data_IF_521317015263
#
_entry.id   IF_521317015263
#
_cell.length_a   1.000
_cell.length_b   1.000
_cell.length_c   1.000
_cell.angle_alpha   90.00
_cell.angle_beta   90.00
_cell.angle_gamma   90.00
#
_symmetry.space_group_name_H-M   'P 1'
#
loop_
_entity.id
_entity.type
_entity.pdbx_description
1 polymer ?
#
# COMPACT_ATOMS: atom_id res chain seq x y z
N UNK A 1 -38.91 -14.80 -34.67
CA UNK A 1 -37.65 -14.74 -34.96
C UNK A 1 -37.30 -13.50 -34.21
N UNK A 2 -37.94 -12.19 -34.37
CA UNK A 2 -37.08 -10.70 -33.59
C UNK A 2 -37.00 -11.51 -31.74
N UNK A 3 -38.35 -11.73 -31.04
CA UNK A 3 -37.67 -12.44 -30.01
C UNK A 3 -37.14 -13.71 -29.67
N UNK A 4 -36.61 -14.67 -30.65
CA UNK A 4 -35.56 -15.23 -30.29
C UNK A 4 -33.73 -14.35 -30.49
N UNK A 5 -34.05 -13.23 -31.03
CA UNK A 5 -32.59 -12.16 -31.23
C UNK A 5 -32.97 -11.70 -29.70
N UNK A 6 -33.75 -10.77 -29.23
CA UNK A 6 -33.79 -10.17 -28.33
C UNK A 6 -33.53 -11.34 -26.82
N UNK A 7 -34.10 -12.53 -26.61
CA UNK A 7 -33.66 -13.12 -25.63
C UNK A 7 -32.26 -13.40 -25.77
N UNK A 8 -31.51 -13.74 -27.09
CA UNK A 8 -29.80 -13.99 -27.32
C UNK A 8 -29.49 -12.51 -26.77
N UNK A 9 -29.48 -11.51 -26.45
CA UNK A 9 -28.55 -10.29 -26.30
C UNK A 9 -29.22 -10.04 -24.88
N UNK A 10 -30.57 -10.65 -24.11
CA UNK A 10 -30.63 -10.59 -23.05
C UNK A 10 -29.16 -11.64 -22.47
N UNK A 11 -29.30 -12.49 -22.63
CA UNK A 11 -28.55 -13.78 -22.32
C UNK A 11 -26.98 -13.31 -22.44
N UNK A 12 -26.78 -12.42 -23.40
CA UNK A 12 -25.05 -12.31 -23.70
C UNK A 12 -24.81 -11.40 -22.96
N UNK A 13 -25.75 -10.21 -22.60
CA UNK A 13 -25.66 -9.05 -21.70
C UNK A 13 -25.58 -9.70 -20.12
N UNK A 14 -26.05 -10.21 -19.80
CA UNK A 14 -25.86 -10.86 -18.11
C UNK A 14 -24.71 -11.71 -18.21
N UNK A 15 -24.24 -12.56 -19.30
CA UNK A 15 -23.23 -13.01 -19.30
C UNK A 15 -21.90 -11.97 -19.56
N UNK A 16 -21.80 -11.03 -19.96
CA UNK A 16 -21.08 -10.67 -19.65
C UNK A 16 -21.03 -9.32 -18.36
N UNK A 17 -21.93 -8.97 -17.70
CA UNK A 17 -22.17 -8.40 -16.64
C UNK A 17 -21.81 -9.34 -15.49
N UNK A 18 -22.05 -10.63 -15.70
CA UNK A 18 -21.35 -11.78 -14.94
C UNK A 18 -20.06 -11.79 -15.03
N UNK A 19 -18.78 -12.23 -16.01
CA UNK A 19 -17.83 -12.36 -16.61
C UNK A 19 -17.15 -11.04 -16.35
N UNK A 20 -17.17 -9.61 -16.41
CA UNK A 20 -16.84 -8.60 -15.46
C UNK A 20 -16.70 -8.20 -13.90
N UNK A 21 -18.14 -9.10 -13.42
CA UNK A 21 -17.72 -8.91 -11.77
C UNK A 21 -16.89 -10.53 -11.45
N UNK A 22 -17.04 -11.06 -11.88
CA UNK A 22 -15.90 -12.13 -11.73
C UNK A 22 -14.27 -11.64 -12.01
N UNK A 23 -14.35 -11.33 -12.88
CA UNK A 23 -12.99 -10.39 -13.73
C UNK A 23 -12.28 -9.14 -12.05
N UNK A 24 -13.20 -8.63 -11.84
CA UNK A 24 -13.32 -7.42 -11.08
C UNK A 24 -12.78 -8.40 -9.60
N UNK A 25 -13.56 -9.30 -9.25
CA UNK A 25 -13.47 -9.79 -8.21
C UNK A 25 -11.60 -10.58 -7.99
N UNK A 26 -11.76 -11.07 -9.00
CA UNK A 26 -9.94 -11.79 -9.41
C UNK A 26 -8.69 -10.71 -9.35
N UNK A 27 -9.23 -9.51 -9.65
CA UNK A 27 -8.45 -8.72 -9.28
C UNK A 27 -8.02 -7.89 -8.07
N UNK A 28 -9.77 -7.69 -7.39
CA UNK A 28 -9.20 -7.17 -6.17
C UNK A 28 -8.39 -8.69 -5.55
N UNK A 29 -9.04 -9.84 -5.37
CA UNK A 29 -8.03 -11.15 -4.81
C UNK A 29 -6.87 -11.08 -4.73
N UNK A 30 -6.29 -10.92 -5.83
CA UNK A 30 -4.59 -10.63 -6.48
C UNK A 30 -4.27 -9.49 -5.55
N UNK A 31 -4.91 -7.97 -5.39
CA UNK A 31 -4.24 -7.02 -4.72
C UNK A 31 -3.84 -7.61 -3.25
N UNK A 32 -5.27 -8.09 -2.71
CA UNK A 32 -5.24 -8.35 -1.46
C UNK A 32 -4.27 -9.56 -1.13
N UNK A 33 -3.59 -10.40 -1.84
CA UNK A 33 -2.82 -11.62 -1.84
C UNK A 33 -1.13 -10.84 -1.60
N UNK A 34 -1.29 -10.15 -2.68
CA UNK A 34 0.04 -9.21 -2.60
C UNK A 34 0.17 -8.35 -1.35
N UNK A 35 -1.09 -7.92 -0.78
CA UNK A 35 -1.16 -6.91 0.77
C UNK A 35 -0.43 -7.95 1.86
N UNK A 36 -1.24 -9.25 1.69
CA UNK A 36 -0.77 -10.03 2.62
C UNK A 36 0.44 -10.93 2.42
N UNK A 37 1.23 -11.32 1.58
CA UNK A 37 2.69 -11.07 1.38
C UNK A 37 3.53 -10.17 1.46
N UNK A 38 3.12 -8.99 1.30
CA UNK A 38 3.94 -7.85 1.83
C UNK A 38 3.80 -7.62 3.45
N UNK A 39 2.43 -8.13 4.33
CA UNK A 39 2.85 -8.06 5.59
C UNK A 39 3.55 -9.34 6.34
N UNK A 40 3.51 -10.21 5.17
CA UNK A 40 4.48 -11.40 6.05
C UNK A 40 5.32 -11.48 5.83
N UNK A 41 6.12 -10.72 5.34
CA UNK A 41 7.64 -10.05 4.79
C UNK A 41 7.58 -9.28 5.58
N UNK A 42 6.94 -8.02 6.40
CA UNK A 42 7.12 -7.46 7.09
C UNK A 42 6.99 -8.05 8.61
N UNK A 43 6.46 -8.65 9.29
CA UNK A 43 6.13 -9.53 10.21
C UNK A 43 6.97 -10.55 11.04
N UNK A 44 8.07 -10.70 9.87
CA UNK A 44 9.50 -11.89 10.25
C UNK A 44 9.94 -10.93 10.91
N UNK A 45 10.01 -10.65 12.30
CA UNK A 45 10.87 -10.04 13.60
C UNK A 45 11.49 -8.64 13.31
N UNK A 46 11.49 -7.87 12.25
CA UNK A 46 12.02 -6.86 12.29
C UNK A 46 10.26 -5.58 12.22
N UNK A 47 11.22 -4.67 12.75
CA UNK A 47 10.30 -3.37 12.64
C UNK A 47 9.89 -2.74 11.30
N UNK A 48 8.85 -2.55 10.90
CA UNK A 48 8.19 -2.68 9.38
C UNK A 48 8.87 -1.42 8.95
N UNK A 49 9.08 -0.37 9.26
CA UNK A 49 9.88 0.69 8.95
C UNK A 49 11.40 0.17 8.79
N UNK A 50 11.65 -0.80 8.90
CA UNK A 50 13.30 -1.19 8.69
C UNK A 50 13.37 -2.35 8.22
N UNK A 51 13.49 -2.03 6.83
CA UNK A 51 13.71 -3.30 6.12
C UNK A 51 15.62 -3.62 6.28
N UNK A 52 15.69 -4.58 6.92
CA UNK A 52 17.18 -4.71 6.84
C UNK A 52 17.53 -5.79 5.56
N UNK A 53 16.92 -5.24 4.40
CA UNK A 53 17.63 -5.87 3.41
C UNK A 53 19.31 -5.16 3.39
N UNK A 54 20.21 -5.92 3.50
CA UNK A 54 21.61 -5.16 3.24
C UNK A 54 21.63 -4.49 1.77
N UNK A 55 21.23 -3.23 2.38
CA UNK A 55 21.74 -1.90 1.63
C UNK A 55 23.21 -2.35 0.17
N UNK A 56 23.18 -3.18 -0.36
CA UNK A 56 24.24 -3.46 -1.60
C UNK A 56 24.98 -2.60 -1.41
N UNK A 57 24.57 -0.81 -1.95
CA UNK A 57 24.84 0.09 -1.90
C UNK A 57 24.13 1.10 -1.43
N UNK A 58 24.69 2.52 -0.88
CA UNK A 58 24.44 3.62 -0.37
C UNK A 58 23.48 4.20 -1.70
N UNK A 59 23.19 4.03 -2.32
CA UNK A 59 22.41 4.42 -4.11
C UNK A 59 21.36 3.78 -4.13
N UNK A 60 21.16 2.67 -3.60
CA UNK A 60 20.08 2.02 -3.97
C UNK A 60 18.50 2.76 -3.17
N UNK A 61 17.38 3.45 -3.97
CA UNK A 61 16.40 4.28 -3.57
C UNK A 61 15.15 3.24 -2.83
N UNK A 62 15.39 3.26 -1.79
CA UNK A 62 14.16 2.29 -0.70
C UNK A 62 12.65 2.54 -1.76
N UNK A 63 12.76 1.87 -2.33
CA UNK A 63 11.46 2.28 -2.33
C UNK A 63 10.27 0.84 -2.29
N UNK A 64 8.77 1.65 -1.60
CA UNK A 64 7.44 0.71 -1.26
C UNK A 64 6.42 0.93 -1.70
N UNK A 65 5.93 -0.03 -1.91
CA UNK A 65 4.81 0.15 -2.37
C UNK A 65 3.73 1.02 -1.06
N UNK A 66 2.61 1.83 -1.77
CA UNK A 66 1.26 2.29 -0.99
C UNK A 66 0.96 1.79 0.03
N UNK A 67 0.73 -0.14 -0.22
CA UNK A 67 0.73 -1.02 0.62
C UNK A 67 1.16 -1.11 2.14
N UNK A 68 2.82 -1.03 1.48
CA UNK A 68 2.99 -1.32 2.71
C UNK A 68 3.25 0.34 3.52
N UNK A 69 3.38 1.54 2.74
CA UNK A 69 3.15 2.59 3.56
C UNK A 69 2.36 3.20 4.49
N UNK A 70 1.02 2.36 4.35
CA UNK A 70 -0.01 2.07 4.75
C UNK A 70 -0.14 1.05 6.24
N UNK A 71 0.77 0.22 6.19
CA UNK A 71 1.14 -0.51 7.08
C UNK A 71 1.93 -0.24 8.04
N UNK A 72 3.15 0.76 7.75
CA UNK A 72 4.09 1.72 8.53
C UNK A 72 3.65 2.41 9.28
N UNK A 73 1.95 3.03 8.37
CA UNK A 73 1.43 3.65 9.82
C UNK A 73 1.06 3.34 10.98
N UNK A 74 1.12 1.99 11.49
CA UNK A 74 0.38 1.13 12.15
C UNK A 74 1.51 1.41 13.22
N UNK A 75 2.92 1.65 12.92
CA UNK A 75 4.27 1.68 13.83
C UNK A 75 4.34 3.09 14.37
N UNK A 76 3.30 4.34 13.21
CA UNK A 76 3.68 5.98 13.74
C UNK A 76 2.48 6.00 14.86
N UNK A 77 1.40 5.31 14.56
CA UNK A 77 -0.17 5.43 15.42
C UNK A 77 0.23 4.63 17.32
N UNK A 78 1.41 3.47 17.02
CA UNK A 78 2.18 3.31 18.04
C UNK A 78 3.03 4.37 18.40
N UNK A 79 3.45 5.37 17.94
CA UNK A 79 4.56 6.37 18.87
C UNK A 79 5.58 6.13 18.47
N UNK A 80 5.78 5.17 17.34
CA UNK A 80 7.83 4.59 17.20
C UNK A 80 8.52 5.93 16.78
N UNK A 81 7.96 6.90 15.60
CA UNK A 81 8.58 7.85 15.03
C UNK A 81 7.15 8.39 13.99
N UNK A 82 8.00 9.49 13.80
CA UNK A 82 6.88 10.41 12.63
C UNK A 82 7.39 10.23 11.02
N UNK A 83 6.21 10.11 10.28
CA UNK A 83 5.98 10.02 8.79
C UNK A 83 5.52 10.92 8.37
N UNK A 84 6.43 11.41 6.73
CA UNK A 84 5.78 12.06 5.98
C UNK A 84 5.33 11.59 4.90
N UNK A 85 4.02 11.47 4.46
CA UNK A 85 4.14 10.88 2.73
C UNK A 85 3.67 12.12 1.83
N UNK A 86 4.34 12.53 0.97
CA UNK A 86 4.36 13.06 -0.46
C UNK A 86 3.40 14.46 0.26
N UNK A 87 4.58 14.89 1.77
CA UNK A 87 3.91 16.16 2.21
C UNK A 87 3.23 16.05 3.54
N UNK A 88 2.40 15.43 3.41
CA UNK A 88 1.66 15.05 4.76
C UNK A 88 2.33 13.92 5.80
N UNK A 89 2.52 15.02 6.89
CA UNK A 89 2.67 14.77 8.14
C UNK A 89 1.97 14.13 8.86
N UNK A 90 2.40 12.69 8.95
CA UNK A 90 1.44 11.86 10.42
C UNK A 90 2.47 11.62 11.46
N UNK A 91 1.86 12.37 13.35
CA UNK A 91 3.06 12.22 14.09
C UNK A 91 2.86 11.04 14.66
N UNK A 92 3.45 10.85 15.59
CA UNK A 92 3.58 9.86 16.48
C UNK A 92 2.30 9.70 17.61
N UNK A 93 2.06 8.72 17.42
CA UNK A 93 0.63 8.65 18.18
C UNK A 93 -0.77 9.22 17.35
N UNK A 94 -0.48 9.46 16.21
CA UNK A 94 -1.63 10.18 15.65
C UNK A 94 -2.81 8.97 15.35
N UNK A 95 -3.99 9.10 15.51
CA UNK A 95 -5.32 8.35 15.39
C UNK A 95 -5.60 8.04 13.83
N UNK A 96 -5.44 7.26 13.09
CA UNK A 96 -5.37 6.69 11.78
C UNK A 96 -6.80 6.94 11.40
N UNK A 97 -7.88 6.61 12.36
CA UNK A 97 -8.66 7.05 11.71
C UNK A 97 -9.93 8.27 11.31
N UNK A 98 -8.67 9.05 11.96
CA UNK A 98 -9.15 11.04 11.93
C UNK A 98 -8.25 11.77 10.53
N UNK A 99 -7.63 10.43 10.05
CA UNK A 99 -6.76 11.17 9.61
C UNK A 99 -7.01 10.46 7.81
N UNK A 100 -7.25 11.71 7.05
CA UNK A 100 -7.35 11.17 5.24
C UNK A 100 -6.49 10.35 4.65
N UNK A 101 -6.30 8.81 4.77
CA UNK A 101 -5.29 7.87 3.95
C UNK A 101 -5.45 8.06 2.50
N UNK A 102 -6.40 8.39 1.83
CA UNK A 102 -6.40 8.55 0.43
C UNK A 102 -5.30 9.52 -0.46
N UNK A 103 -4.57 10.00 0.49
CA UNK A 103 -3.11 10.29 0.45
C UNK A 103 -2.21 9.35 -0.16
N UNK A 104 -2.43 8.42 0.34
CA UNK A 104 -1.37 6.99 0.20
C UNK A 104 -2.54 6.09 -1.04
N UNK A 105 -1.52 5.82 -2.35
CA UNK A 105 -1.99 5.19 -3.06
C UNK A 105 -1.47 4.15 -3.38
N UNK A 106 -2.29 2.80 -2.87
CA UNK A 106 -1.60 1.51 -2.49
C UNK A 106 -0.99 1.20 -3.67
N UNK A 107 -1.38 1.46 -4.50
CA UNK A 107 -0.34 0.54 -6.02
C UNK A 107 0.87 1.94 -6.25
N UNK A 108 0.43 2.69 -5.66
CA UNK A 108 2.07 3.68 -6.36
C UNK A 108 3.11 2.93 -5.69
N UNK A 109 4.20 3.75 -6.00
CA UNK A 109 5.56 3.41 -5.46
C UNK A 109 6.14 4.72 -4.61
N UNK A 110 6.60 4.52 -3.23
CA UNK A 110 7.24 5.72 -2.77
C UNK A 110 8.54 5.38 -2.96
N UNK A 111 9.64 6.43 -2.57
CA UNK A 111 10.77 6.40 -2.15
C UNK A 111 11.04 6.82 -0.63
N UNK A 112 11.64 5.96 0.08
CA UNK A 112 11.71 6.40 1.08
C UNK A 112 13.21 7.17 1.44
N UNK A 113 12.85 7.92 2.30
CA UNK A 113 14.51 9.08 2.82
C UNK A 113 14.44 8.92 4.48
N UNK A 114 15.61 8.35 5.61
CA UNK A 114 15.45 8.00 6.79
C UNK A 114 16.41 9.16 7.16
N UNK A 115 15.59 9.82 8.46
CA UNK A 115 16.21 10.56 9.28
C UNK A 115 16.69 9.79 10.52
N UNK A 116 18.09 9.84 10.98
CA UNK A 116 18.05 9.26 12.26
C UNK A 116 18.58 10.46 13.65
N UNK A 117 17.98 9.72 14.88
CA UNK A 117 18.61 10.93 15.70
C UNK A 117 19.91 10.59 15.88
N UNK A 118 21.09 11.30 16.76
CA UNK A 118 22.41 11.18 17.02
C UNK A 118 22.70 9.70 17.61
N UNK A 119 21.86 8.73 18.31
CA UNK A 119 21.88 7.67 19.08
C UNK A 119 21.48 6.34 18.21
N UNK A 120 20.98 6.96 17.02
CA UNK A 120 21.07 5.21 15.75
C UNK A 120 19.54 5.09 15.39
N UNK A 121 18.73 5.71 16.00
CA UNK A 121 17.39 5.84 16.28
C UNK A 121 16.75 6.31 15.10
N UNK A 122 15.46 5.86 14.83
CA UNK A 122 14.70 6.40 13.64
C UNK A 122 14.24 7.86 14.26
N UNK A 123 14.16 8.93 13.44
CA UNK A 123 13.60 10.22 14.29
C UNK A 123 12.18 10.57 12.79
N UNK A 124 12.66 10.57 11.77
CA UNK A 124 11.39 10.48 10.81
C UNK A 124 11.77 10.10 9.43
N UNK A 125 10.62 9.37 8.74
CA UNK A 125 10.67 8.75 7.06
C UNK A 125 9.76 9.81 6.49
N UNK A 126 10.39 9.93 5.69
CA UNK A 126 9.55 10.68 4.56
C UNK A 126 9.47 9.33 2.88
N UNK A 127 8.41 9.71 2.56
CA UNK A 127 7.66 8.73 1.28
C UNK A 127 7.34 9.71 0.46
N UNK A 128 7.99 9.41 -0.64
CA UNK A 128 7.72 10.79 -1.80
C UNK A 128 7.25 9.56 -3.08
N UNK A 129 6.62 9.68 -3.80
CA UNK A 129 5.85 9.10 -5.10
C UNK A 129 7.01 9.38 -5.99
N UNK A 130 7.30 8.33 -6.29
CA UNK A 130 8.32 8.01 -7.56
C UNK A 130 7.58 6.62 -8.60
N UNK A 131 6.67 7.42 -9.05
CA UNK A 131 6.04 7.02 -10.58
C UNK A 131 5.01 6.55 -10.43
#
# INVERSE_FOLDING_TARGET
MREQTVTMIEIAAAAALFMGACWFSFHMQSEIDAALEAVNLMTQEQSSAITTVKMRSSTDDLTFLGSEVLFMLQEVQQGKYEMSVDGVMFLPGLDLDSVNLSVIEAGARYQANYSYSMSGTINSIQHIKVR
#
